data_IF_763842696057
#
_entry.id   IF_763842696057
#
_cell.length_a   1.000
_cell.length_b   1.000
_cell.length_c   1.000
_cell.angle_alpha   90.00
_cell.angle_beta   90.00
_cell.angle_gamma   90.00
#
_symmetry.space_group_name_H-M   'P 1'
#
loop_
_entity.id
_entity.type
_entity.pdbx_description
1 polymer ?
#
# COMPACT_ATOMS: atom_id res chain seq x y z
N UNK A 1 -15.37 0.92 20.10
CA UNK A 1 -14.92 0.15 20.37
C UNK A 1 -13.00 0.22 19.25
N UNK A 2 -11.85 -0.60 19.41
CA UNK A 2 -10.82 0.03 18.91
C UNK A 2 -11.26 -0.59 17.64
N UNK A 3 -11.11 -0.18 16.35
CA UNK A 3 -10.66 -0.70 14.64
C UNK A 3 -9.46 -1.56 14.62
N UNK A 4 -9.29 -2.88 14.53
CA UNK A 4 -8.25 -3.75 14.26
C UNK A 4 -7.82 -3.57 12.91
N UNK A 5 -7.02 -3.74 12.40
CA UNK A 5 -6.01 -3.59 11.69
C UNK A 5 -5.56 -4.18 10.94
N UNK A 6 -5.89 -4.94 9.76
CA UNK A 6 -4.51 -5.95 9.46
C UNK A 6 -3.75 -5.20 7.97
N UNK A 7 -2.37 -5.10 8.62
CA UNK A 7 -1.54 -4.68 7.63
C UNK A 7 -0.39 -5.89 6.84
N UNK A 8 -0.66 -5.53 5.83
CA UNK A 8 0.13 -6.69 4.97
C UNK A 8 1.08 -5.95 4.12
N UNK A 9 2.19 -6.35 4.13
CA UNK A 9 3.79 -5.72 4.24
C UNK A 9 3.83 -4.82 5.44
N UNK A 10 3.69 -5.10 6.66
CA UNK A 10 4.13 -3.97 7.74
C UNK A 10 5.69 -4.19 7.87
N UNK A 11 6.58 -4.92 6.84
CA UNK A 11 7.76 -4.80 6.71
C UNK A 11 8.79 -4.09 6.10
N UNK A 12 7.76 -3.38 5.00
CA UNK A 12 7.79 -2.97 3.85
C UNK A 12 8.47 -1.38 3.93
N UNK A 13 8.99 -0.33 3.42
CA UNK A 13 9.13 0.64 3.60
C UNK A 13 7.86 1.69 4.19
N UNK A 14 6.92 1.55 3.56
CA UNK A 14 5.85 2.58 3.90
C UNK A 14 5.49 1.69 4.95
N UNK A 15 4.92 0.40 5.19
CA UNK A 15 4.61 -0.28 6.68
C UNK A 15 5.23 -0.12 7.64
N UNK A 16 6.39 0.48 7.51
CA UNK A 16 7.24 0.51 8.76
C UNK A 16 7.02 2.36 9.57
N UNK A 17 6.29 3.08 8.43
CA UNK A 17 6.88 4.32 8.67
C UNK A 17 4.79 4.21 8.94
N UNK A 18 4.17 3.54 8.37
CA UNK A 18 2.53 3.61 8.59
C UNK A 18 2.34 3.00 10.30
N UNK A 19 2.90 1.72 10.76
CA UNK A 19 2.64 1.25 11.87
C UNK A 19 2.52 1.78 13.04
N UNK A 20 3.49 3.22 13.24
CA UNK A 20 3.62 3.87 14.41
C UNK A 20 2.75 4.93 14.27
N UNK A 21 2.17 5.41 12.79
CA UNK A 21 0.82 6.53 12.71
C UNK A 21 -0.60 5.52 13.53
N UNK A 22 -0.39 4.43 13.37
CA UNK A 22 -1.87 3.49 13.27
C UNK A 22 -1.76 3.28 14.98
N UNK A 23 -0.79 2.79 15.21
CA UNK A 23 -0.82 3.00 16.93
C UNK A 23 -0.52 3.72 17.58
N UNK A 24 0.22 5.12 17.50
CA UNK A 24 -0.31 6.34 18.49
C UNK A 24 -1.69 6.87 17.81
N UNK A 25 -2.78 6.34 16.98
CA UNK A 25 -3.99 6.95 16.49
C UNK A 25 -4.77 5.57 17.78
N UNK A 26 -4.18 4.68 18.20
CA UNK A 26 -5.30 3.81 19.03
C UNK A 26 -5.49 2.66 18.10
N UNK A 27 -5.19 2.34 17.46
CA UNK A 27 -5.72 1.25 16.40
C UNK A 27 -4.79 0.19 17.25
N UNK A 28 -5.59 -1.36 17.06
CA UNK A 28 -5.66 -2.62 17.29
C UNK A 28 -4.24 -2.88 15.95
N UNK A 29 -3.50 -3.12 15.69
CA UNK A 29 -2.59 -3.91 14.51
C UNK A 29 -2.18 -5.44 14.56
N UNK A 30 -2.37 -6.26 13.46
CA UNK A 30 -2.02 -7.20 12.90
C UNK A 30 -0.90 -7.20 11.97
N UNK A 31 0.31 -7.00 11.96
CA UNK A 31 1.39 -7.12 10.68
C UNK A 31 1.31 -8.60 9.83
N UNK A 32 1.36 -8.29 8.87
CA UNK A 32 2.11 -9.67 8.13
C UNK A 32 3.19 -9.14 7.27
N UNK A 33 3.90 -10.84 7.45
CA UNK A 33 5.49 -9.91 6.85
C UNK A 33 5.91 -11.84 6.52
N UNK A 34 6.45 -11.98 4.75
CA UNK A 34 6.94 -13.31 4.54
C UNK A 34 7.74 -13.83 4.89
N UNK A 35 9.10 -12.69 6.11
CA UNK A 35 9.75 -12.80 6.15
C UNK A 35 9.94 -13.25 8.27
N UNK A 36 10.43 -14.36 8.59
CA UNK A 36 10.36 -14.58 9.67
C UNK A 36 11.54 -13.94 10.50
N UNK A 37 12.78 -13.60 10.12
CA UNK A 37 14.00 -12.82 10.66
C UNK A 37 13.10 -11.73 10.85
N UNK A 38 12.37 -10.83 9.78
CA UNK A 38 11.58 -9.83 9.72
C UNK A 38 10.53 -9.51 10.93
N UNK A 39 9.74 -10.54 11.10
CA UNK A 39 8.86 -10.58 11.94
C UNK A 39 9.39 -10.68 13.57
N UNK A 40 10.65 -11.01 14.01
CA UNK A 40 11.39 -11.11 14.64
C UNK A 40 11.92 -9.61 15.20
N UNK A 41 12.49 -8.72 14.36
CA UNK A 41 12.37 -7.14 14.75
C UNK A 41 11.29 -6.85 15.33
N UNK A 42 10.32 -6.85 14.82
CA UNK A 42 8.71 -6.34 15.15
C UNK A 42 8.21 -6.98 16.58
N UNK A 43 8.86 -7.81 17.32
CA UNK A 43 8.45 -8.45 18.49
C UNK A 43 8.56 -7.47 19.52
N UNK A 44 7.27 -7.17 20.11
CA UNK A 44 7.57 -6.10 21.43
C UNK A 44 7.40 -4.74 21.40
N UNK A 45 7.00 -4.67 19.87
CA UNK A 45 6.64 -3.38 19.14
C UNK A 45 5.03 -2.58 19.30
N UNK A 46 4.20 -3.42 20.20
CA UNK A 46 3.04 -3.26 20.07
C UNK A 46 1.61 -3.62 19.04
N UNK A 47 2.41 -4.55 18.36
CA UNK A 47 2.02 -5.35 17.33
C UNK A 47 1.49 -6.39 17.70
N UNK A 48 0.47 -7.56 16.68
CA UNK A 48 0.99 -8.80 16.30
C UNK A 48 1.57 -8.85 14.98
N UNK A 49 2.74 -10.14 15.14
CA UNK A 49 2.86 -10.32 13.32
C UNK A 49 2.67 -11.99 12.96
N UNK A 50 2.36 -11.82 11.98
CA UNK A 50 2.13 -12.86 11.51
C UNK A 50 3.00 -13.21 9.99
N UNK A 51 3.47 -14.42 10.19
CA UNK A 51 4.28 -14.63 8.74
C UNK A 51 3.65 -15.69 8.03
N UNK A 52 3.37 -15.16 7.25
CA UNK A 52 2.56 -15.85 6.13
C UNK A 52 3.18 -15.23 4.46
N UNK A 53 2.97 -16.07 3.42
CA UNK A 53 2.66 -15.36 1.68
C UNK A 53 1.83 -15.28 1.47
N UNK A 54 2.15 -14.18 0.56
CA UNK A 54 0.48 -13.58 0.09
C UNK A 54 0.14 -14.89 -1.00
N UNK A 55 0.81 -15.71 -1.47
CA UNK A 55 0.39 -16.61 -2.03
C UNK A 55 -0.19 -17.81 -1.51
N UNK A 56 0.44 -17.81 -0.79
CA UNK A 56 -0.17 -19.10 0.00
C UNK A 56 -1.70 -18.96 0.47
N UNK A 57 -3.02 -18.97 -0.40
CA UNK A 57 -4.44 -18.80 0.34
C UNK A 57 -5.03 -18.94 1.31
N UNK A 58 -4.82 -20.16 1.71
CA UNK A 58 -4.68 -20.82 3.44
C UNK A 58 -4.03 -19.84 4.23
N UNK A 59 -2.88 -19.75 4.37
CA UNK A 59 -2.01 -19.04 5.03
C UNK A 59 -2.83 -17.58 5.33
N UNK A 60 -2.87 -16.46 4.30
CA UNK A 60 -4.07 -15.32 4.50
C UNK A 60 -5.22 -15.70 5.40
N UNK A 61 -5.92 -16.74 4.54
CA UNK A 61 -7.34 -16.81 5.42
C UNK A 61 -7.14 -17.48 6.79
N UNK A 62 -5.89 -17.97 7.45
CA UNK A 62 -5.89 -18.36 8.63
C UNK A 62 -5.52 -16.89 9.23
N UNK A 63 -4.77 -16.40 8.87
CA UNK A 63 -3.93 -15.14 9.22
C UNK A 63 -5.47 -14.03 9.46
N UNK A 64 -6.12 -14.30 8.95
CA UNK A 64 -6.98 -13.04 8.28
C UNK A 64 -8.08 -13.66 9.98
N UNK A 65 -8.52 -14.88 9.93
CA UNK A 65 -9.57 -15.64 10.72
C UNK A 65 -9.07 -14.85 12.25
N UNK A 66 -8.37 -15.64 12.69
CA UNK A 66 -7.15 -15.33 13.86
C UNK A 66 -7.07 -13.52 14.14
N UNK A 67 -6.70 -12.77 13.15
CA UNK A 67 -6.78 -10.96 13.44
C UNK A 67 -8.21 -10.49 13.56
N UNK A 68 -8.94 -11.04 12.60
CA UNK A 68 -10.49 -10.44 13.00
C UNK A 68 -10.81 -8.84 12.56
N UNK A 69 -10.00 -8.59 11.68
CA UNK A 69 -10.02 -6.56 10.97
C UNK A 69 -11.18 -6.63 10.92
N UNK A 70 -11.41 -4.97 11.30
CA UNK A 70 -12.09 -4.60 10.72
C UNK A 70 -11.98 -3.71 9.26
N UNK A 71 -10.59 -3.57 9.28
CA UNK A 71 -9.63 -2.80 8.39
C UNK A 71 -9.11 -3.73 7.81
N UNK A 72 -8.61 -3.96 6.35
CA UNK A 72 -7.00 -4.63 5.66
C UNK A 72 -6.52 -3.62 4.89
N UNK A 73 -5.08 -3.06 4.94
CA UNK A 73 -4.19 -2.40 4.65
C UNK A 73 -3.13 -3.01 3.64
N UNK A 74 -3.18 -3.48 2.25
CA UNK A 74 -2.64 -3.54 1.59
C UNK A 74 -1.40 -2.76 0.75
N UNK A 75 -0.20 -3.32 1.34
CA UNK A 75 1.19 -2.47 1.15
C UNK A 75 2.02 -3.42 0.67
N UNK A 76 1.67 -4.69 -0.13
CA UNK A 76 2.61 -5.17 -0.29
C UNK A 76 3.75 -5.13 -1.99
N UNK A 77 4.42 -4.83 -2.12
CA UNK A 77 5.14 -5.06 -3.00
C UNK A 77 6.55 -5.98 -2.80
N UNK A 78 7.61 -5.40 -4.28
CA UNK A 78 9.12 -6.86 -4.46
C UNK A 78 9.89 -5.63 -4.80
N UNK A 79 9.39 -4.40 -4.78
CA UNK A 79 10.78 -3.13 -4.78
C UNK A 79 11.87 -3.09 -5.27
N UNK A 80 12.51 -3.97 -3.94
CA UNK A 80 13.46 -4.65 -3.56
C UNK A 80 14.43 -4.96 -4.43
N UNK A 81 13.73 -5.90 -5.23
CA UNK A 81 13.98 -6.87 -5.96
C UNK A 81 14.37 -6.47 -6.86
N UNK A 82 13.66 -5.23 -7.40
CA UNK A 82 13.86 -4.88 -8.60
C UNK A 82 15.20 -3.74 -8.87
N UNK A 83 15.75 -3.42 -7.55
CA UNK A 83 17.19 -2.25 -7.55
C UNK A 83 18.20 -3.43 -6.84
N UNK A 84 17.90 -4.46 -6.97
CA UNK A 84 19.69 -5.46 -6.84
C UNK A 84 18.99 -6.59 -8.04
N UNK A 85 18.02 -6.66 -9.08
CA UNK A 85 17.86 -8.01 -9.92
C UNK A 85 18.56 -8.14 -10.96
N UNK A 86 19.31 -8.99 -11.21
CA UNK A 86 19.85 -9.51 -12.09
C UNK A 86 19.01 -9.89 -13.21
N UNK A 87 17.59 -9.73 -13.23
CA UNK A 87 16.58 -9.96 -14.28
C UNK A 87 15.07 -9.05 -13.66
N UNK A 88 15.23 -7.49 -14.40
CA UNK A 88 14.50 -6.60 -14.29
C UNK A 88 12.91 -7.17 -14.59
N UNK A 89 12.81 -7.81 -15.55
CA UNK A 89 11.48 -8.61 -16.08
C UNK A 89 11.04 -9.53 -15.22
N UNK A 90 11.59 -10.69 -14.40
CA UNK A 90 11.28 -11.25 -13.59
C UNK A 90 11.08 -10.06 -11.86
N UNK A 91 11.24 -9.54 -11.66
CA UNK A 91 11.06 -8.59 -10.79
C UNK A 91 9.69 -7.63 -11.27
N UNK A 92 9.57 -7.23 -12.41
CA UNK A 92 8.40 -6.53 -12.96
C UNK A 92 7.00 -7.87 -12.67
N UNK A 93 7.46 -8.87 -13.37
CA UNK A 93 6.33 -10.14 -13.52
C UNK A 93 6.28 -10.51 -11.51
N UNK A 94 7.23 -10.52 -11.37
CA UNK A 94 6.37 -10.62 -9.69
C UNK A 94 5.80 -10.09 -9.06
N UNK A 95 6.43 -8.88 -8.91
CA UNK A 95 5.26 -7.41 -8.39
C UNK A 95 3.84 -7.63 -9.51
N UNK A 96 3.39 -7.83 -10.70
CA UNK A 96 2.64 -8.23 -11.00
C UNK A 96 1.43 -9.07 -10.59
N UNK A 97 2.31 -10.06 -10.54
CA UNK A 97 1.52 -11.32 -9.43
C UNK A 97 1.00 -10.82 -7.87
N UNK A 98 1.70 -10.23 -7.01
CA UNK A 98 1.68 -9.78 -6.03
C UNK A 98 0.63 -8.96 -6.28
N UNK A 99 0.54 -8.03 -7.26
CA UNK A 99 -1.15 -7.15 -7.44
C UNK A 99 -2.44 -8.13 -7.56
N UNK A 100 -1.90 -8.99 -8.65
CA UNK A 100 -3.32 -9.83 -9.06
C UNK A 100 -3.94 -11.02 -8.16
N UNK A 101 -2.45 -12.01 -8.00
CA UNK A 101 -2.82 -13.02 -6.98
C UNK A 101 -2.82 -12.86 -5.35
N UNK A 102 -1.95 -11.93 -5.37
CA UNK A 102 -1.81 -11.95 -3.73
C UNK A 102 -3.46 -10.75 -3.63
N UNK A 103 -3.67 -9.81 -4.09
CA UNK A 103 -4.50 -8.85 -3.82
C UNK A 103 -5.89 -9.76 -3.89
N UNK A 104 -6.03 -10.54 -4.92
CA UNK A 104 -7.20 -11.92 -4.63
C UNK A 104 -7.51 -12.49 -3.64
N UNK A 105 -6.26 -12.71 -2.99
CA UNK A 105 -6.26 -13.88 -1.60
C UNK A 105 -6.54 -12.94 -0.56
N UNK A 106 -6.29 -11.68 -0.44
CA UNK A 106 -6.62 -10.93 0.89
C UNK A 106 -7.74 -10.70 0.18
N UNK A 107 -8.51 -9.78 -0.64
CA UNK A 107 -9.75 -9.47 -1.13
C UNK A 107 -11.01 -10.68 -0.83
N UNK A 108 -10.65 -12.05 -0.73
CA UNK A 108 -11.30 -13.19 -0.51
C UNK A 108 -11.41 -13.29 1.14
N UNK A 109 -10.19 -13.23 1.60
CA UNK A 109 -9.65 -13.40 3.36
C UNK A 109 -10.73 -12.35 3.85
N UNK A 110 -10.33 -11.17 3.46
CA UNK A 110 -10.90 -10.05 4.06
C UNK A 110 -12.59 -10.20 3.59
N UNK A 111 -13.06 -10.53 2.87
CA UNK A 111 -14.57 -10.53 2.77
C UNK A 111 -15.16 -11.97 3.42
N UNK A 112 -14.21 -12.88 3.55
CA UNK A 112 -15.02 -14.25 4.67
C UNK A 112 -14.85 -14.23 6.34
N UNK A 113 -13.84 -13.09 6.05
CA UNK A 113 -14.12 -12.32 7.76
C UNK A 113 -15.09 -11.67 8.21
N UNK A 114 -15.94 -10.75 7.23
CA UNK A 114 -16.63 -10.10 7.56
C UNK A 114 -15.97 -8.55 7.86
N UNK A 115 -14.58 -8.22 6.96
CA UNK A 115 -13.84 -6.99 6.97
C UNK A 115 -14.66 -5.86 6.27
N UNK A 116 -14.88 -4.45 6.63
CA UNK A 116 -15.71 -3.51 6.10
C UNK A 116 -14.75 -2.96 5.38
N UNK A 117 -13.34 -2.78 5.53
CA UNK A 117 -12.65 -1.79 4.27
C UNK A 117 -11.52 -2.22 3.94
N UNK A 118 -11.03 -2.37 2.82
CA UNK A 118 -9.66 -2.47 2.20
C UNK A 118 -9.08 -1.19 1.35
N UNK A 119 -7.74 -1.17 2.11
CA UNK A 119 -7.40 0.52 1.57
C UNK A 119 -5.91 -0.47 0.78
N UNK A 120 -5.49 -0.18 -0.40
CA UNK A 120 -4.87 -0.65 -1.17
C UNK A 120 -3.39 0.13 -1.88
N UNK A 121 -2.15 0.27 -2.10
CA UNK A 121 -1.19 0.58 -2.76
C UNK A 121 -1.37 0.43 -3.92
N UNK A 122 -1.63 1.37 -5.12
CA UNK A 122 -1.25 1.67 -6.22
C UNK A 122 -0.49 2.54 -6.84
N UNK A 123 -0.24 2.50 -7.92
CA UNK A 123 0.47 3.86 -8.69
C UNK A 123 0.18 4.84 -9.24
N UNK A 124 0.56 6.30 -9.33
CA UNK A 124 -0.08 7.16 -10.07
C UNK A 124 0.85 7.52 -11.08
N UNK A 125 1.56 6.35 -11.75
CA UNK A 125 2.40 6.60 -13.40
C UNK A 125 2.22 5.53 -14.05
N UNK A 126 0.68 5.19 -13.72
CA UNK A 126 0.24 4.14 -14.67
C UNK A 126 -0.80 4.61 -15.40
N UNK A 127 -1.09 5.78 -15.56
CA UNK A 127 -1.83 6.20 -16.64
C UNK A 127 -1.33 6.20 -18.42
N UNK A 128 -2.45 6.11 -19.34
CA UNK A 128 -2.44 5.72 -20.58
C UNK A 128 -2.09 7.29 -21.00
N UNK A 129 -1.65 7.63 -21.92
CA UNK A 129 -1.81 9.27 -22.63
C UNK A 129 -2.46 9.52 -22.59
N UNK A 130 -2.24 10.98 -22.40
CA UNK A 130 -3.78 11.86 -22.51
C UNK A 130 -3.24 13.51 -22.04
N UNK A 131 -3.98 14.19 -22.06
CA UNK A 131 -3.64 15.28 -21.32
C UNK A 131 -3.11 15.52 -20.03
N UNK A 132 -2.27 16.46 -19.81
CA UNK A 132 -1.69 16.57 -18.09
C UNK A 132 -1.84 17.47 -17.59
N UNK A 133 -2.33 18.05 -16.54
CA UNK A 133 -2.47 16.33 -15.20
C UNK A 133 -3.33 15.81 -15.34
N UNK A 134 -2.65 14.40 -15.32
CA UNK A 134 -3.58 13.38 -14.70
C UNK A 134 -4.76 13.04 -13.81
N UNK A 135 -5.94 12.96 -14.23
CA UNK A 135 -7.16 12.44 -12.79
C UNK A 135 -7.74 11.59 -12.20
N UNK A 136 -7.82 10.78 -11.34
CA UNK A 136 -8.36 9.63 -11.07
C UNK A 136 -8.91 8.95 -11.84
N UNK A 137 -9.86 9.89 -12.53
CA UNK A 137 -11.15 8.74 -13.91
C UNK A 137 -10.26 8.71 -14.71
N UNK A 138 -8.90 9.07 -15.06
CA UNK A 138 -7.94 8.73 -16.53
C UNK A 138 -7.71 7.22 -16.86
N UNK A 139 -7.71 6.77 -17.56
CA UNK A 139 -7.45 5.44 -17.82
C UNK A 139 -5.82 5.02 -17.95
N UNK A 140 -5.96 3.46 -17.17
CA UNK A 140 -4.65 3.26 -17.19
C UNK A 140 -4.23 2.90 -18.67
N UNK A 141 -2.76 2.67 -18.41
CA UNK A 141 -2.06 2.06 -19.79
C UNK A 141 -2.03 0.57 -20.14
N UNK A 142 -3.38 0.12 -20.61
CA UNK A 142 -3.26 -1.15 -20.35
C UNK A 142 -3.15 -1.67 -21.69
N UNK A 143 -3.01 -0.78 -22.41
CA UNK A 143 -2.54 -1.04 -24.21
C UNK A 143 -0.92 -0.95 -24.26
N UNK A 144 -0.70 -0.65 -23.36
CA UNK A 144 0.80 -0.42 -22.91
C UNK A 144 1.47 -1.69 -24.20
N UNK A 145 2.96 -1.25 -24.50
CA UNK A 145 3.94 -2.56 -25.19
C UNK A 145 4.55 -3.12 -23.49
N UNK A 146 5.36 -4.02 -23.80
CA UNK A 146 5.96 -4.53 -22.36
C UNK A 146 7.21 -3.98 -22.27
N UNK A 147 7.89 -4.14 -21.22
CA UNK A 147 7.53 -4.73 -19.99
C UNK A 147 6.06 -3.63 -19.25
N UNK A 148 5.81 -2.55 -19.74
CA UNK A 148 4.99 -1.47 -18.98
C UNK A 148 3.81 -2.12 -19.23
N UNK A 149 2.91 -3.37 -19.92
CA UNK A 149 1.95 -4.04 -19.83
C UNK A 149 1.84 -4.82 -19.01
N UNK A 150 2.87 -5.53 -18.84
CA UNK A 150 3.20 -6.40 -17.17
C UNK A 150 2.52 -6.07 -16.05
N UNK A 151 3.25 -4.59 -16.13
CA UNK A 151 3.18 -3.74 -14.72
C UNK A 151 1.73 -2.83 -14.58
N UNK A 152 1.04 -2.82 -15.92
CA UNK A 152 -0.18 -1.92 -15.56
C UNK A 152 -1.62 -2.73 -15.59
N UNK A 153 -1.07 -3.93 -16.13
CA UNK A 153 -2.01 -5.00 -15.90
C UNK A 153 -2.23 -5.67 -14.38
N UNK A 154 -1.16 -5.67 -13.87
CA UNK A 154 -0.88 -5.74 -12.37
C UNK A 154 -1.88 -5.29 -11.66
N UNK A 155 -1.59 -4.01 -11.85
CA UNK A 155 -2.59 -2.66 -11.17
C UNK A 155 -4.01 -2.42 -11.26
N UNK A 156 -4.12 -2.69 -12.72
CA UNK A 156 -5.50 -3.06 -12.83
C UNK A 156 -6.63 -3.96 -12.76
N UNK A 157 -5.51 -5.13 -12.32
CA UNK A 157 -6.31 -6.52 -11.96
C UNK A 157 -6.03 -5.94 -10.32
N UNK A 158 -5.66 -5.43 -9.29
CA UNK A 158 -5.67 -5.00 -7.96
C UNK A 158 -6.54 -3.81 -8.29
N UNK A 159 -6.75 -2.53 -8.84
CA UNK A 159 -7.69 -1.79 -8.33
C UNK A 159 -9.34 -2.88 -8.58
N UNK A 160 -9.14 -3.18 -9.76
CA UNK A 160 -10.86 -3.86 -10.09
C UNK A 160 -11.09 -4.92 -8.60
N UNK A 161 -9.96 -5.82 -8.16
CA UNK A 161 -10.30 -6.52 -7.06
C UNK A 161 -10.97 -5.89 -5.85
N UNK A 162 -10.12 -4.78 -5.51
CA UNK A 162 -10.04 -3.81 -4.65
C UNK A 162 -11.89 -3.10 -4.43
N UNK A 163 -11.79 -2.68 -6.08
CA UNK A 163 -13.31 -1.40 -6.05
C UNK A 163 -14.99 -2.28 -6.26
N UNK A 164 -14.43 -3.80 -6.56
CA UNK A 164 -15.57 -4.13 -7.16
C UNK A 164 -15.99 -5.41 -6.13
N UNK A 165 -15.38 -5.84 -4.98
CA UNK A 165 -15.91 -6.72 -3.83
C UNK A 165 -16.56 -6.22 -2.88
N UNK A 166 -17.75 -5.82 -2.99
CA UNK A 166 -19.00 -5.59 -2.23
C UNK A 166 -19.25 -6.99 -1.05
N UNK A 167 -19.45 -6.82 -0.18
CA UNK A 167 -19.53 -5.35 0.93
C UNK A 167 -18.35 -4.48 1.54
N UNK A 168 -17.51 -5.39 0.68
CA UNK A 168 -15.91 -4.52 1.12
C UNK A 168 -15.82 -3.08 0.62
N UNK A 169 -15.59 -2.29 1.06
CA UNK A 169 -15.38 -0.76 0.47
C UNK A 169 -13.84 -0.50 0.15
N UNK A 170 -13.76 -0.59 -1.05
CA UNK A 170 -12.28 -0.49 -1.67
C UNK A 170 -11.98 1.11 -1.62
N UNK A 171 -10.39 1.37 -1.04
CA UNK A 171 -9.61 2.29 -1.69
C UNK A 171 -8.41 1.93 -1.98
N UNK A 172 -8.59 2.69 -2.86
CA UNK A 172 -6.53 2.58 -4.17
C UNK A 172 -6.15 4.29 -3.31
N UNK A 173 -4.89 3.87 -3.60
CA UNK A 173 -4.23 5.24 -3.04
C UNK A 173 -3.01 5.06 -4.33
N UNK A 174 -2.73 5.69 -5.58
CA UNK A 174 -2.22 5.63 -6.22
C UNK A 174 -0.71 6.60 -5.88
N UNK A 175 -0.16 6.45 -5.24
CA UNK A 175 1.19 6.86 -5.14
C UNK A 175 2.44 6.91 -6.14
N UNK A 176 3.24 8.13 -5.80
CA UNK A 176 4.21 8.58 -6.49
C UNK A 176 5.20 7.31 -6.58
N UNK A 177 6.56 8.10 -7.00
CA UNK A 177 7.73 7.34 -7.15
C UNK A 177 8.21 7.67 -5.14
N UNK A 178 8.44 6.57 -4.71
CA UNK A 178 8.53 6.52 -3.20
C UNK A 178 9.98 6.90 -3.16
N UNK A 179 10.85 7.88 -2.26
CA UNK A 179 12.04 8.09 -2.06
C UNK A 179 11.54 8.59 -0.19
N UNK A 180 13.19 8.72 0.47
CA UNK A 180 13.13 8.76 1.13
C UNK A 180 13.63 7.89 2.70
N UNK A 181 13.52 7.05 3.70
CA UNK A 181 13.86 6.21 4.36
C UNK A 181 13.15 4.77 4.29
N UNK A 182 14.04 3.84 3.85
CA UNK A 182 13.61 2.29 3.59
C UNK A 182 13.54 2.25 2.55
N UNK A 183 13.26 3.30 0.99
CA UNK A 183 13.08 2.79 0.01
C UNK A 183 14.21 2.84 -0.93
N UNK A 184 15.51 3.16 -0.11
CA UNK A 184 16.84 3.27 -1.59
C UNK A 184 16.64 4.38 -2.35
N UNK A 185 16.31 5.08 -2.26
CA UNK A 185 16.19 5.85 -3.02
C UNK A 185 16.26 7.59 -1.84
N UNK A 186 17.37 8.53 -2.16
CA UNK A 186 17.00 9.27 0.00
C UNK A 186 16.67 10.67 -1.15
N UNK A 187 16.65 10.97 -2.59
CA UNK A 187 15.85 11.83 -3.20
C UNK A 187 14.86 11.82 -3.87
N UNK A 188 13.90 13.15 -4.27
CA UNK A 188 13.05 12.65 -5.05
C UNK A 188 13.60 13.00 -6.58
N UNK A 189 12.48 12.01 -7.16
CA UNK A 189 13.32 11.79 -9.23
C UNK A 189 11.93 11.38 -9.76
N UNK A 190 11.92 11.59 -10.58
CA UNK A 190 11.27 11.05 -11.64
C UNK A 190 10.06 11.87 -11.91
N UNK A 191 8.82 11.19 -12.39
CA UNK A 191 7.60 12.38 -12.63
C UNK A 191 7.11 11.56 -10.95
N UNK A 192 6.51 12.81 -10.69
CA UNK A 192 5.25 12.81 -9.63
C UNK A 192 6.02 12.10 -8.33
N UNK A 193 7.05 12.32 -7.66
CA UNK A 193 8.05 12.19 -6.60
C UNK A 193 7.17 11.87 -5.06
N UNK A 194 7.03 11.24 -4.60
CA UNK A 194 6.70 10.89 -3.21
C UNK A 194 7.81 10.83 -1.95
N UNK A 195 7.74 11.30 -0.62
CA UNK A 195 8.47 10.85 0.17
C UNK A 195 7.53 9.70 1.07
N UNK A 196 8.31 9.08 1.74
CA UNK A 196 7.45 7.86 2.25
C UNK A 196 6.56 8.25 3.27
N UNK A 197 7.02 9.18 4.06
CA UNK A 197 6.16 9.39 5.22
C UNK A 197 4.63 9.86 4.84
N UNK A 198 4.81 10.75 3.90
CA UNK A 198 3.47 11.34 3.35
C UNK A 198 2.83 10.47 2.86
N UNK A 199 3.57 9.35 1.75
CA UNK A 199 2.55 8.20 1.38
C UNK A 199 1.94 7.54 2.55
N UNK A 200 2.55 7.00 4.23
CA UNK A 200 2.29 6.47 5.15
C UNK A 200 1.19 7.59 5.46
N UNK A 201 1.14 8.87 6.04
CA UNK A 201 -0.16 9.48 6.45
C UNK A 201 -0.97 9.50 5.13
N UNK A 202 -0.81 9.62 3.77
CA UNK A 202 -2.35 9.19 3.25
C UNK A 202 -2.77 7.81 3.86
N UNK A 203 -2.33 6.86 3.91
CA UNK A 203 -2.82 5.27 4.27
C UNK A 203 -3.54 5.82 5.76
N UNK A 204 -2.75 6.00 6.64
CA UNK A 204 -3.47 6.52 8.17
C UNK A 204 -4.79 7.64 7.89
N UNK A 205 -4.56 8.44 7.34
CA UNK A 205 -6.05 9.62 6.94
C UNK A 205 -6.60 8.90 5.94
N UNK A 206 -6.73 7.85 5.13
CA UNK A 206 -7.75 6.98 4.32
C UNK A 206 -8.43 6.33 5.41
N UNK A 207 -7.75 5.78 6.73
CA UNK A 207 -8.50 4.97 7.58
C UNK A 207 -9.60 6.04 8.37
N UNK A 208 -9.45 7.29 8.83
CA UNK A 208 -9.59 8.17 9.74
C UNK A 208 -10.66 8.83 8.94
N UNK A 209 -10.88 9.41 7.71
CA UNK A 209 -11.75 10.08 6.65
C UNK A 209 -12.67 8.77 6.20
N UNK A 210 -12.42 7.24 6.62
CA UNK A 210 -13.18 6.66 5.69
C UNK A 210 -13.52 6.25 4.35
N UNK A 211 -12.11 6.65 3.97
CA UNK A 211 -12.04 6.94 2.20
C UNK A 211 -12.43 6.05 1.21
N UNK A 212 -12.97 6.04 0.46
CA UNK A 212 -13.33 4.91 -0.86
C UNK A 212 -13.45 5.89 -1.85
N UNK A 213 -13.10 4.57 -2.93
CA UNK A 213 -12.45 5.46 -4.43
C UNK A 213 -10.75 5.33 -4.61
N UNK A 214 -10.23 5.98 -5.79
CA UNK A 214 -9.16 6.09 -5.92
C UNK A 214 -8.55 7.52 -5.24
N UNK A 215 -7.20 7.64 -4.85
CA UNK A 215 -6.46 8.95 -4.60
C UNK A 215 -5.67 9.01 -4.99
N UNK A 216 -4.90 9.83 -6.05
CA UNK A 216 -3.87 9.91 -6.42
C UNK A 216 -3.03 10.97 -5.11
N UNK A 217 -1.53 10.26 -4.56
CA UNK A 217 -0.98 11.02 -3.64
C UNK A 217 0.85 11.01 -3.94
N UNK A 218 1.14 12.21 -4.49
CA UNK A 218 2.04 12.19 -5.06
C UNK A 218 2.47 14.05 -4.46
N UNK A 219 3.71 14.42 -4.43
CA UNK A 219 3.87 15.89 -4.12
C UNK A 219 3.62 16.50 -5.64
N UNK A 220 3.82 17.93 -5.38
CA UNK A 220 3.52 18.75 -6.12
C UNK A 220 4.20 18.53 -7.73
N UNK A 221 3.40 18.46 -8.66
CA UNK A 221 3.87 18.06 -9.86
C UNK A 221 3.32 17.93 -10.90
N UNK A 222 3.71 18.37 -11.74
CA UNK A 222 2.65 18.51 -13.43
C UNK A 222 2.24 17.29 -13.80
N UNK A 223 2.32 16.00 -13.28
CA UNK A 223 1.75 14.90 -13.64
C UNK A 223 0.75 14.30 -13.35
N UNK A 224 -0.01 14.65 -12.21
CA UNK A 224 -1.08 14.22 -11.69
C UNK A 224 -1.65 15.17 -10.82
N UNK A 225 -3.01 15.12 -10.47
CA UNK A 225 -3.99 15.84 -9.79
C UNK A 225 -3.91 15.10 -8.21
N UNK A 226 -3.53 16.13 -7.40
CA UNK A 226 -3.83 15.70 -6.07
C UNK A 226 -4.56 16.60 -4.95
N UNK A 227 -5.42 17.01 -5.57
CA UNK A 227 -6.71 18.11 -5.24
C UNK A 227 -7.39 16.72 -4.00
N UNK A 228 -8.17 16.25 -4.49
CA UNK A 228 -9.35 15.13 -4.01
C UNK A 228 -8.24 14.52 -2.81
N UNK A 229 -6.96 14.54 -2.92
CA UNK A 229 -6.78 13.61 -1.92
C UNK A 229 -6.59 14.56 -0.60
N UNK A 230 -6.46 16.30 -0.97
CA UNK A 230 -5.93 17.04 0.07
C UNK A 230 -7.22 17.42 0.53
N UNK A 231 -8.32 17.78 -0.37
CA UNK A 231 -9.81 18.19 0.05
C UNK A 231 -10.50 16.92 0.83
N UNK A 232 -10.14 15.70 0.69
CA UNK A 232 -11.40 14.77 1.44
C UNK A 232 -10.40 14.21 2.61
N UNK A 233 -9.45 14.30 2.69
CA UNK A 233 -8.35 13.24 3.48
C UNK A 233 -7.79 14.25 4.36
N UNK A 234 -7.82 15.18 3.63
CA UNK A 234 -6.66 16.59 4.41
C UNK A 234 -5.25 16.19 4.37
N UNK A 235 -4.69 15.24 3.03
CA UNK A 235 -3.36 15.04 3.45
C UNK A 235 -2.73 16.30 2.53
N UNK A 236 -1.18 16.11 2.69
CA UNK A 236 0.04 17.04 2.91
C UNK A 236 0.86 16.47 2.02
N UNK A 237 1.48 16.92 1.07
CA UNK A 237 2.68 16.44 0.14
C UNK A 237 4.11 16.84 1.22
N UNK A 238 3.37 17.62 2.28
CA UNK A 238 4.62 17.62 3.45
C UNK A 238 4.90 17.15 4.50
N UNK A 239 4.10 16.09 4.50
CA UNK A 239 4.02 15.23 5.77
C UNK A 239 5.40 14.45 6.24
N UNK A 240 5.45 14.47 7.20
CA UNK A 240 7.16 14.13 7.83
C UNK A 240 6.87 13.26 9.32
N UNK A 241 7.05 11.83 9.57
CA UNK A 241 7.50 11.79 10.87
C UNK A 241 8.39 12.10 11.72
N UNK A 242 8.21 12.27 13.05
CA UNK A 242 9.23 12.73 13.64
C UNK A 242 10.41 11.79 13.52
N UNK A 243 11.70 12.48 13.64
CA UNK A 243 13.00 11.76 13.65
C UNK A 243 12.85 10.29 14.40
N UNK A 244 12.37 10.69 15.96
CA UNK A 244 12.26 9.56 16.67
C UNK A 244 11.41 8.64 16.22
N UNK A 245 10.14 8.89 15.74
CA UNK A 245 9.20 8.18 15.87
C UNK A 245 9.26 6.53 15.31
N UNK A 246 9.95 6.25 14.10
CA UNK A 246 10.14 4.79 14.67
C UNK A 246 11.65 4.24 15.58
N UNK A 247 12.19 4.87 15.96
CA UNK A 247 12.95 4.30 17.13
C UNK A 247 12.17 3.84 17.88
N UNK A 248 11.46 4.94 18.50
CA UNK A 248 10.41 4.96 20.04
C UNK A 248 9.29 3.74 19.94
N UNK A 249 9.15 2.64 18.81
CA UNK A 249 8.35 1.44 18.81
C UNK A 249 9.51 0.63 19.58
N UNK A 250 10.73 0.39 20.33
CA UNK A 250 11.66 0.08 21.07
C UNK A 250 11.24 0.15 22.49
N UNK A 251 10.05 -1.36 22.97
CA UNK A 251 10.40 -1.16 24.69
C UNK A 251 9.22 -1.68 24.93
#
# INVERSE_FOLDING_TARGET
MKNRIFLAGATGAIGRRLLPLLLNAGYEVTGMTRSQAKALEFRGRGMRIVVADVFDADAVMRALRDARPDIVIHQLTDLSALAGSASPTAAISRNARIRSEGTRNLVNAARAVGAQRMIAQSISWAYGPGPLPHVESDPLDVHAGEPRSITVGGINALENAVLNSPPLLGTILRYGQLYGPGTGVDAPRGAAPLHVDAAAYAALLAVQHEAHGIYDIAELDADVVTEKARCELEWRDNMRLPEDAVTHIAV
#
